data_IF_376154500399
#
_entry.id   IF_376154500399
#
_cell.length_a   1.000
_cell.length_b   1.000
_cell.length_c   1.000
_cell.angle_alpha   90.00
_cell.angle_beta   90.00
_cell.angle_gamma   90.00
#
_symmetry.space_group_name_H-M   'P 1'
#
loop_
_entity.id
_entity.type
_entity.pdbx_description
1 polymer ?
#
# COMPACT_ATOMS: atom_id res chain seq x y z
N UNK A 1 -11.37 -10.82 -42.32
CA UNK A 1 -11.63 -11.96 -41.03
C UNK A 1 -9.49 -12.16 -39.83
N UNK A 2 -9.42 -11.14 -39.37
CA UNK A 2 -8.42 -11.22 -39.39
C UNK A 2 -8.71 -12.10 -37.55
N UNK A 3 -7.86 -13.26 -37.03
CA UNK A 3 -8.90 -14.00 -35.61
C UNK A 3 -7.77 -13.03 -34.38
N UNK A 4 -8.41 -12.43 -33.89
CA UNK A 4 -8.55 -11.38 -32.68
C UNK A 4 -8.43 -12.13 -31.50
N UNK A 5 -7.71 -13.25 -31.42
CA UNK A 5 -7.28 -14.38 -29.96
C UNK A 5 -6.64 -13.76 -29.57
N UNK A 6 -6.47 -12.36 -29.25
CA UNK A 6 -5.10 -12.28 -28.18
C UNK A 6 -5.71 -12.79 -26.76
N UNK A 7 -4.37 -14.21 -26.78
CA UNK A 7 -4.97 -14.93 -25.63
C UNK A 7 -4.42 -14.05 -24.23
N UNK A 8 -5.78 -14.02 -23.95
CA UNK A 8 -5.68 -13.43 -22.31
C UNK A 8 -5.70 -14.79 -21.58
N UNK A 9 -3.72 -15.31 -21.53
CA UNK A 9 -3.38 -15.57 -20.08
C UNK A 9 -3.13 -14.77 -19.10
N UNK A 10 -4.70 -14.65 -18.36
CA UNK A 10 -4.03 -13.89 -17.09
C UNK A 10 -2.79 -15.02 -16.22
N UNK A 11 -2.03 -14.52 -16.32
CA UNK A 11 -0.29 -14.47 -15.97
C UNK A 11 -1.32 -15.01 -14.40
N UNK A 12 -0.91 -16.00 -13.65
CA UNK A 12 -0.98 -16.49 -12.47
C UNK A 12 -0.39 -16.13 -11.49
N UNK A 13 -0.33 -15.37 -10.37
CA UNK A 13 0.07 -14.07 -9.89
C UNK A 13 0.76 -15.54 -8.02
N UNK A 14 1.74 -16.37 -8.51
CA UNK A 14 2.25 -17.29 -7.48
C UNK A 14 2.89 -16.75 -6.24
N UNK A 15 3.51 -15.67 -6.43
CA UNK A 15 4.01 -14.89 -5.44
C UNK A 15 4.02 -13.25 -5.36
N UNK A 16 4.13 -12.39 -4.17
CA UNK A 16 3.73 -11.19 -3.75
C UNK A 16 4.51 -10.69 -3.02
N UNK A 17 5.51 -9.39 -3.80
CA UNK A 17 6.23 -8.76 -2.16
C UNK A 17 5.41 -7.03 -2.69
N UNK A 18 5.39 -6.95 -1.14
CA UNK A 18 4.92 -5.27 -0.64
C UNK A 18 6.24 -4.50 -0.44
N UNK A 19 6.33 -3.19 -0.53
CA UNK A 19 7.73 -2.31 -0.63
C UNK A 19 6.56 -0.63 -0.90
N UNK A 20 7.15 -0.25 0.66
CA UNK A 20 7.24 0.89 1.03
C UNK A 20 7.31 1.24 2.56
N UNK A 21 6.37 2.33 2.92
CA UNK A 21 6.24 2.36 4.21
C UNK A 21 5.47 2.02 5.32
N UNK A 22 5.55 2.94 6.83
CA UNK A 22 4.14 2.80 7.36
C UNK A 22 2.61 2.46 6.76
N UNK A 23 2.01 3.09 5.73
CA UNK A 23 1.00 2.24 4.44
C UNK A 23 0.98 1.11 4.26
N UNK A 24 1.79 0.43 3.98
CA UNK A 24 1.75 -1.00 3.98
C UNK A 24 2.59 -1.72 4.53
N UNK A 25 3.40 -1.09 5.45
CA UNK A 25 3.48 -2.02 6.63
C UNK A 25 2.18 -2.16 7.68
N UNK A 26 1.35 -1.53 7.20
CA UNK A 26 0.03 -1.71 7.79
C UNK A 26 -0.21 -0.94 9.56
N UNK A 27 0.24 -0.02 9.59
CA UNK A 27 0.43 0.73 10.70
C UNK A 27 -1.12 1.37 11.02
N UNK A 28 -1.57 0.90 12.08
CA UNK A 28 -3.23 1.50 12.32
C UNK A 28 -4.11 0.11 12.42
N UNK A 29 -3.48 -1.13 12.03
CA UNK A 29 -4.34 -2.23 12.07
C UNK A 29 -3.88 -3.43 12.67
N UNK A 30 -3.70 -3.59 14.41
CA UNK A 30 -2.95 -3.87 14.97
C UNK A 30 -3.12 -5.98 15.06
N UNK A 31 -2.10 -6.64 14.61
CA UNK A 31 -2.46 -7.95 14.70
C UNK A 31 -2.00 -8.45 16.06
N UNK A 32 -1.63 -9.85 15.80
CA UNK A 32 -1.28 -10.87 16.58
C UNK A 32 0.31 -10.19 17.04
N UNK A 33 0.54 -11.02 18.08
CA UNK A 33 2.13 -10.89 18.71
C UNK A 33 2.36 -9.01 18.71
N UNK A 34 2.05 -8.25 18.63
CA UNK A 34 1.67 -6.41 18.06
C UNK A 34 2.84 -6.48 16.70
N UNK A 35 2.33 -7.43 16.10
CA UNK A 35 2.43 -7.17 14.83
C UNK A 35 1.33 -6.01 13.74
N UNK A 36 1.14 -6.11 12.54
CA UNK A 36 0.27 -5.35 11.90
C UNK A 36 0.02 -5.52 10.90
N UNK A 37 -1.42 -6.10 10.39
CA UNK A 37 -2.25 -6.58 9.51
C UNK A 37 -2.76 -5.42 8.78
N UNK A 38 -1.74 -4.94 7.65
CA UNK A 38 -2.19 -3.83 6.45
C UNK A 38 -3.23 -4.61 5.34
N UNK A 39 -3.04 -3.67 4.38
CA UNK A 39 -3.82 -3.69 2.99
C UNK A 39 -3.33 -5.04 2.27
N UNK A 40 -1.96 -4.68 2.20
CA UNK A 40 -1.11 -5.34 1.88
C UNK A 40 -1.24 -6.93 2.25
N UNK A 41 -1.21 -7.37 3.10
CA UNK A 41 -1.63 -8.83 4.17
C UNK A 41 -2.94 -9.36 3.45
N UNK A 42 -3.67 -8.75 3.88
CA UNK A 42 -5.22 -8.88 3.17
C UNK A 42 -5.12 -9.03 1.62
N UNK A 43 -4.68 -8.21 1.09
CA UNK A 43 -4.42 -8.35 -0.20
C UNK A 43 -3.78 -9.87 -0.97
N UNK A 44 -2.68 -10.32 -0.14
CA UNK A 44 -2.10 -11.34 -0.50
C UNK A 44 -2.96 -12.78 -0.01
N UNK A 45 -4.01 -12.21 0.82
CA UNK A 45 -4.83 -13.38 0.86
C UNK A 45 -5.98 -13.12 -0.28
N UNK A 46 -6.34 -12.03 -0.55
CA UNK A 46 -6.93 -12.34 -2.04
C UNK A 46 -6.49 -13.09 -3.10
N UNK A 47 -5.33 -12.81 -3.09
CA UNK A 47 -4.01 -13.18 -4.22
C UNK A 47 -4.18 -14.69 -4.12
N UNK A 48 -3.65 -15.31 -3.37
CA UNK A 48 -3.55 -16.66 -2.72
C UNK A 48 -4.94 -17.99 -2.80
N UNK A 49 -6.39 -16.93 -2.65
CA UNK A 49 -7.47 -17.11 -2.39
C UNK A 49 -7.86 -18.04 -4.05
N UNK A 50 -7.06 -17.11 -4.98
CA UNK A 50 -7.34 -17.37 -6.35
C UNK A 50 -6.71 -18.74 -7.03
N UNK A 51 -5.63 -19.00 -6.46
CA UNK A 51 -5.07 -20.03 -7.21
C UNK A 51 -5.80 -21.12 -7.34
N UNK A 52 -5.85 -21.99 -8.48
CA UNK A 52 -6.43 -23.72 -8.44
C UNK A 52 -5.47 -23.91 -7.17
N UNK A 53 -6.64 -24.72 -6.35
CA UNK A 53 -6.22 -25.68 -5.67
C UNK A 53 -5.23 -26.95 -6.05
N UNK A 54 -4.55 -27.05 -5.13
CA UNK A 54 -3.37 -27.89 -5.47
C UNK A 54 -3.61 -29.41 -5.77
N UNK A 55 -3.30 -29.62 -7.25
CA UNK A 55 -3.71 -31.13 -7.78
C UNK A 55 -3.60 -32.37 -6.55
N UNK A 56 -4.30 -33.06 -6.04
CA UNK A 56 -3.97 -34.10 -5.37
C UNK A 56 -3.25 -35.22 -5.97
N UNK A 57 -3.52 -35.16 -7.10
CA UNK A 57 -2.61 -36.52 -7.41
C UNK A 57 -1.15 -36.05 -8.05
N UNK A 58 -0.20 -35.09 -7.88
CA UNK A 58 0.56 -33.95 -8.83
C UNK A 58 2.01 -34.34 -7.74
N UNK A 59 2.76 -35.00 -8.68
CA UNK A 59 4.20 -35.61 -7.90
C UNK A 59 5.07 -34.55 -6.60
N UNK A 60 4.55 -34.40 -5.86
CA UNK A 60 5.14 -33.30 -5.40
C UNK A 60 5.89 -33.87 -3.81
N UNK A 61 6.78 -34.08 -3.61
CA UNK A 61 7.86 -34.88 -2.25
C UNK A 61 7.27 -33.00 -1.60
N UNK A 62 6.51 -32.81 -0.56
CA UNK A 62 6.92 -31.43 0.17
C UNK A 62 5.89 -31.83 1.68
N UNK A 63 5.97 -31.83 2.29
CA UNK A 63 5.28 -31.55 3.68
C UNK A 63 5.02 -30.01 4.17
N UNK A 64 3.89 -29.50 3.10
CA UNK A 64 3.23 -28.80 3.05
C UNK A 64 2.16 -28.66 3.10
N UNK A 65 1.18 -30.44 3.16
CA UNK A 65 0.13 -30.25 2.82
C UNK A 65 -1.15 -29.42 3.66
N UNK A 66 -1.02 -28.68 4.39
CA UNK A 66 -1.40 -27.46 5.85
C UNK A 66 -1.69 -26.33 5.54
N UNK A 67 -1.27 -25.69 4.36
CA UNK A 67 -1.56 -24.24 3.48
C UNK A 67 -2.77 -24.36 3.27
N UNK A 68 -3.46 -23.22 4.07
CA UNK A 68 -4.57 -23.27 3.38
C UNK A 68 -5.03 -22.76 1.56
N UNK A 69 -3.62 -22.01 1.54
CA UNK A 69 -3.16 -21.24 0.64
C UNK A 69 -2.56 -21.33 -0.76
N UNK A 70 -2.32 -22.81 -0.53
CA UNK A 70 -1.22 -23.55 -1.39
C UNK A 70 -0.19 -22.89 -1.65
N UNK A 71 1.00 -22.82 -2.97
CA UNK A 71 1.92 -22.68 -2.64
C UNK A 71 2.19 -20.93 -3.17
N UNK A 72 1.07 -20.36 -2.45
CA UNK A 72 1.04 -18.69 -2.66
C UNK A 72 2.20 -18.25 -1.70
N UNK A 73 2.89 -17.18 -2.07
CA UNK A 73 4.35 -16.98 -1.61
C UNK A 73 4.23 -15.15 -1.49
N UNK A 74 4.47 -15.19 -0.71
CA UNK A 74 4.16 -13.67 0.59
C UNK A 74 5.31 -13.14 1.12
N UNK A 75 6.02 -11.54 0.81
CA UNK A 75 6.77 -10.97 1.38
C UNK A 75 6.28 -9.49 1.80
N UNK A 76 6.73 -8.63 2.72
CA UNK A 76 6.35 -7.50 2.96
C UNK A 76 7.70 -6.69 3.76
N UNK A 77 7.94 -6.41 2.59
CA UNK A 77 9.15 -5.18 2.96
C UNK A 77 9.71 -3.92 3.55
N UNK A 78 8.06 -3.47 3.65
CA UNK A 78 7.67 -2.19 4.14
C UNK A 78 7.70 -1.71 5.49
N UNK A 79 8.27 -0.92 5.69
CA UNK A 79 9.11 -0.40 6.98
C UNK A 79 8.71 1.14 7.35
N UNK A 80 7.79 1.37 8.11
CA UNK A 80 7.37 2.99 9.13
C UNK A 80 8.24 3.81 8.97
N UNK A 81 7.80 5.00 8.23
CA UNK A 81 8.70 6.33 8.64
C UNK A 81 9.96 6.35 7.36
N UNK A 82 9.96 5.39 6.81
CA UNK A 82 11.01 5.53 5.25
C UNK A 82 10.56 6.33 4.06
N UNK A 83 11.59 7.15 4.36
CA UNK A 83 11.56 7.87 2.41
C UNK A 83 11.62 7.23 1.43
N UNK A 84 11.54 7.78 0.49
CA UNK A 84 11.49 7.25 -1.29
C UNK A 84 13.13 7.20 -1.15
N UNK A 85 14.17 7.79 -0.85
CA UNK A 85 15.45 6.97 -0.96
C UNK A 85 15.53 5.95 -0.35
N UNK A 86 15.22 5.78 0.83
CA UNK A 86 15.96 4.31 2.48
C UNK A 86 14.91 3.02 1.23
N UNK A 87 13.79 3.54 0.68
CA UNK A 87 13.16 2.31 0.40
C UNK A 87 13.67 2.04 -1.02
N UNK A 88 14.26 3.00 -1.85
CA UNK A 88 15.18 2.29 -2.91
C UNK A 88 16.38 1.92 -2.41
N UNK A 89 17.25 2.18 -1.36
CA UNK A 89 18.35 1.67 -0.93
C UNK A 89 18.86 0.21 -0.47
N UNK A 90 17.06 0.26 0.15
CA UNK A 90 17.27 -0.99 1.14
C UNK A 90 16.15 -2.14 0.70
N UNK A 91 14.89 -1.46 0.03
CA UNK A 91 13.86 -2.78 -0.45
C UNK A 91 13.84 -3.01 -1.64
N UNK A 92 14.35 -1.88 -2.70
CA UNK A 92 14.46 -2.56 -4.05
C UNK A 92 15.61 -3.92 -4.58
N UNK A 93 16.48 -3.67 -3.75
CA UNK A 93 17.90 -4.62 -4.20
C UNK A 93 17.20 -6.11 -4.03
N UNK A 94 15.99 -6.09 -2.19
CA UNK A 94 15.53 -7.02 -2.15
C UNK A 94 14.65 -7.82 -2.67
N UNK A 95 13.61 -6.76 -3.22
CA UNK A 95 12.27 -7.05 -4.00
C UNK A 95 12.84 -7.74 -5.94
N UNK A 96 14.22 -7.67 -5.82
CA UNK A 96 14.76 -7.87 -7.26
C UNK A 96 15.19 -9.06 -7.25
N UNK A 97 15.72 -9.39 -5.46
CA UNK A 97 16.76 -10.60 -5.19
C UNK A 97 15.40 -11.63 -5.23
N UNK A 98 14.53 -11.43 -5.04
CA UNK A 98 13.10 -12.05 -4.39
C UNK A 98 12.50 -12.97 -5.40
N UNK A 99 12.41 -11.64 -6.54
CA UNK A 99 11.63 -12.26 -8.27
C UNK A 99 10.24 -12.28 -8.19
N UNK A 100 9.89 -11.90 -7.16
CA UNK A 100 8.18 -12.08 -7.16
C UNK A 100 7.52 -11.91 -8.50
N UNK A 101 6.28 -12.47 -9.12
CA UNK A 101 5.36 -11.99 -10.21
C UNK A 101 4.70 -10.44 -9.66
N UNK A 102 4.57 -10.35 -8.49
CA UNK A 102 3.91 -8.78 -8.39
C UNK A 102 4.79 -8.20 -6.97
N UNK A 103 5.09 -7.22 -7.63
CA UNK A 103 5.53 -6.08 -6.41
C UNK A 103 4.34 -4.94 -6.35
N UNK A 104 4.07 -4.18 -5.16
CA UNK A 104 3.31 -3.15 -5.26
C UNK A 104 4.30 -2.03 -4.45
N UNK A 105 4.44 -0.95 -4.99
CA UNK A 105 5.34 0.08 -5.20
C UNK A 105 4.37 1.46 -3.89
N UNK A 106 4.67 1.66 -2.64
CA UNK A 106 4.18 2.63 -2.31
C UNK A 106 4.80 3.61 -1.12
N UNK A 107 5.20 5.02 -2.20
CA UNK A 107 6.41 5.40 -1.60
C UNK A 107 6.06 7.16 -1.58
N UNK A 108 6.84 8.01 -0.83
CA UNK A 108 7.07 9.53 -1.30
C UNK A 108 6.35 9.76 -0.12
N UNK A 109 5.02 9.40 0.13
CA UNK A 109 4.03 9.80 1.27
C UNK A 109 4.93 11.06 2.25
N UNK A 110 5.70 10.39 2.75
CA UNK A 110 6.87 10.54 3.95
C UNK A 110 7.54 11.85 3.65
N UNK A 111 7.90 11.97 2.30
CA UNK A 111 9.49 12.87 1.41
C UNK A 111 7.82 13.96 1.44
N UNK A 112 7.15 13.80 0.61
CA UNK A 112 6.00 15.04 0.33
C UNK A 112 5.47 15.96 1.59
N UNK A 113 5.30 15.20 3.24
CA UNK A 113 4.98 16.01 3.87
C UNK A 113 6.30 16.69 4.71
N UNK A 114 7.71 16.46 4.05
CA UNK A 114 8.84 17.65 4.49
C UNK A 114 9.04 18.72 4.09
N UNK A 115 9.17 19.94 4.74
CA UNK A 115 9.53 21.35 3.80
C UNK A 115 10.54 20.88 3.01
N UNK A 116 10.28 22.00 2.14
CA UNK A 116 11.29 21.82 0.47
C UNK A 116 10.88 20.71 -0.28
N UNK A 117 10.30 19.71 0.31
CA UNK A 117 10.68 18.74 -1.24
C UNK A 117 9.52 19.09 -2.25
N UNK A 118 10.43 18.78 -3.35
CA UNK A 118 9.19 18.90 -4.59
C UNK A 118 9.05 18.07 -5.32
N UNK A 119 7.75 17.86 -5.32
CA UNK A 119 7.02 16.29 -6.33
C UNK A 119 7.45 16.19 -7.62
N UNK A 120 8.28 16.76 -8.31
CA UNK A 120 8.64 16.84 -9.75
C UNK A 120 10.04 15.84 -9.06
N UNK A 121 11.03 16.72 -8.94
CA UNK A 121 12.19 15.80 -8.30
C UNK A 121 11.79 14.88 -7.85
N UNK A 122 10.91 14.36 -6.93
CA UNK A 122 10.75 13.02 -6.15
C UNK A 122 9.75 12.18 -7.09
N UNK A 123 9.30 12.53 -8.43
CA UNK A 123 8.61 11.60 -9.13
C UNK A 123 9.88 11.06 -10.17
N UNK A 124 11.05 12.26 -10.28
CA UNK A 124 11.85 11.27 -10.89
C UNK A 124 12.68 10.29 -10.58
N UNK A 125 12.97 10.33 -9.15
CA UNK A 125 13.57 9.39 -8.33
C UNK A 125 12.80 8.22 -8.59
N UNK A 126 11.47 8.16 -8.08
CA UNK A 126 10.41 7.42 -8.36
C UNK A 126 10.08 6.48 -9.24
N UNK A 127 10.63 7.13 -10.56
CA UNK A 127 10.14 6.54 -12.04
C UNK A 127 11.86 5.59 -12.00
N UNK A 128 12.93 5.85 -11.50
CA UNK A 128 14.15 5.27 -11.82
C UNK A 128 14.14 4.14 -10.91
N UNK A 129 13.44 4.18 -9.71
CA UNK A 129 13.22 3.08 -9.24
C UNK A 129 11.71 2.08 -9.92
N UNK A 130 10.58 2.18 -10.19
CA UNK A 130 10.23 1.57 -11.14
C UNK A 130 10.63 1.17 -12.45
N UNK A 131 11.57 1.85 -12.96
CA UNK A 131 12.35 1.47 -14.53
C UNK A 131 13.20 0.09 -13.90
N UNK A 132 13.87 0.20 -12.71
CA UNK A 132 14.78 -0.93 -12.16
C UNK A 132 14.57 -2.15 -11.95
N UNK A 133 12.78 -2.12 -11.02
CA UNK A 133 12.16 -2.92 -10.46
C UNK A 133 11.14 -3.87 -11.77
N UNK A 134 10.47 -3.15 -12.80
CA UNK A 134 10.01 -3.37 -14.04
C UNK A 134 11.38 -4.51 -14.87
N UNK A 135 12.83 -4.31 -14.88
CA UNK A 135 13.24 -4.83 -15.76
C UNK A 135 13.54 -6.44 -14.70
N UNK A 136 12.93 -6.15 -13.54
CA UNK A 136 13.60 -7.44 -12.92
C UNK A 136 12.36 -8.32 -11.70
N UNK A 137 11.08 -7.96 -12.00
CA UNK A 137 10.38 -8.52 -11.77
C UNK A 137 8.62 -8.28 -12.64
N UNK A 138 7.88 -9.52 -11.97
CA UNK A 138 6.87 -9.91 -13.08
C UNK A 138 5.85 -8.72 -13.32
N UNK A 139 5.59 -8.13 -12.23
CA UNK A 139 4.42 -6.65 -12.49
C UNK A 139 5.03 -5.76 -10.96
N UNK A 140 5.26 -4.32 -11.68
CA UNK A 140 4.81 -3.66 -10.73
C UNK A 140 3.79 -2.87 -10.50
N UNK A 141 2.55 -2.81 -9.14
CA UNK A 141 2.01 -1.92 -9.29
C UNK A 141 2.52 -0.94 -7.98
N UNK A 142 1.95 0.28 -9.37
CA UNK A 142 2.26 1.71 -8.53
C UNK A 142 0.86 2.14 -7.96
N UNK A 143 1.27 2.67 -6.82
CA UNK A 143 0.28 3.19 -5.73
C UNK A 143 0.20 5.22 -5.78
N UNK A 144 -0.95 5.34 -5.93
CA UNK A 144 -0.87 6.80 -5.97
C UNK A 144 -1.13 7.03 -4.16
N UNK A 145 -0.98 8.82 -4.15
CA UNK A 145 -1.37 9.30 -2.73
C UNK A 145 -2.97 9.55 -2.48
N UNK A 146 -3.81 9.66 -1.56
CA UNK A 146 -4.99 9.94 -1.28
C UNK A 146 -4.59 11.34 -1.11
N UNK A 147 -6.46 11.01 -1.46
CA UNK A 147 -6.80 12.89 -1.47
C UNK A 147 -6.80 13.66 -0.08
N UNK A 148 -5.96 13.94 0.44
CA UNK A 148 -6.02 14.72 1.63
C UNK A 148 -6.88 16.18 2.11
N UNK A 149 -8.32 16.54 1.38
CA UNK A 149 -8.56 17.33 1.10
C UNK A 149 -9.83 17.60 2.98
N UNK A 150 -10.09 16.35 3.52
CA UNK A 150 -10.89 15.84 4.66
C UNK A 150 -10.24 15.92 5.81
N UNK A 151 -8.77 15.93 5.48
CA UNK A 151 -7.40 15.92 6.74
C UNK A 151 -6.71 17.02 7.23
N UNK A 152 -7.31 18.03 7.93
CA UNK A 152 -6.84 19.61 8.25
C UNK A 152 -5.32 19.64 8.24
N UNK A 153 -4.51 19.23 8.62
CA UNK A 153 -3.41 19.22 8.51
C UNK A 153 -2.76 19.04 7.61
N UNK A 154 -2.84 17.95 6.86
CA UNK A 154 -2.53 17.60 5.46
C UNK A 154 -2.88 17.84 4.07
N UNK A 155 -4.15 18.57 4.33
CA UNK A 155 -5.00 19.80 3.04
C UNK A 155 -3.87 20.59 2.62
N UNK A 156 -3.24 21.09 3.09
CA UNK A 156 -1.91 21.89 2.70
C UNK A 156 -1.12 21.29 1.74
N UNK A 157 -0.75 20.06 1.59
CA UNK A 157 -0.01 19.64 0.89
C UNK A 157 -0.83 18.76 -0.42
N UNK A 158 -2.24 18.90 -0.01
CA UNK A 158 -2.84 18.31 -0.91
C UNK A 158 -2.51 18.57 -2.92
N UNK A 159 -2.10 19.97 -3.16
CA UNK A 159 -1.73 20.36 -4.72
C UNK A 159 0.06 19.60 -4.68
N UNK A 160 0.98 19.41 -3.53
CA UNK A 160 1.67 18.63 -3.79
C UNK A 160 1.57 16.77 -4.22
N UNK A 161 0.50 16.60 -3.38
CA UNK A 161 0.47 15.20 -3.58
C UNK A 161 -0.80 15.13 -5.07
N UNK A 162 -1.46 15.92 -5.30
CA UNK A 162 -2.07 16.02 -6.92
C UNK A 162 -0.79 15.85 -7.91
N UNK A 163 0.19 16.94 -7.91
CA UNK A 163 1.13 16.55 -8.59
C UNK A 163 1.94 15.73 -8.70
N UNK A 164 2.18 15.17 -7.67
CA UNK A 164 3.18 13.98 -7.63
C UNK A 164 2.33 12.71 -8.30
N UNK A 165 0.98 12.15 -8.32
CA UNK A 165 0.21 11.57 -8.14
C UNK A 165 -0.03 11.58 -10.34
N UNK A 166 -0.34 13.60 -10.45
CA UNK A 166 0.04 13.18 -12.15
C UNK A 166 0.89 12.20 -12.60
N UNK A 167 2.46 12.37 -11.70
CA UNK A 167 3.37 12.14 -12.57
C UNK A 167 3.26 10.24 -12.43
N UNK A 168 2.93 10.18 -11.22
CA UNK A 168 2.99 8.28 -10.78
C UNK A 168 2.43 7.60 -12.05
N UNK A 169 1.16 8.84 -12.21
CA UNK A 169 0.50 8.02 -13.33
C UNK A 169 1.05 7.94 -14.64
N UNK A 170 1.76 9.10 -14.92
CA UNK A 170 2.40 8.96 -16.47
C UNK A 170 3.69 7.85 -16.46
N UNK A 171 3.92 7.88 -15.23
CA UNK A 171 4.94 6.33 -14.98
C UNK A 171 4.22 5.58 -14.84
N UNK A 172 3.47 5.07 -14.49
CA UNK A 172 2.73 3.98 -14.35
C UNK A 172 2.15 3.21 -16.19
N UNK A 173 1.75 4.68 -16.96
CA UNK A 173 1.40 4.43 -17.71
C UNK A 173 2.81 3.90 -18.88
N UNK A 174 3.72 4.99 -18.53
CA UNK A 174 4.90 4.47 -19.82
C UNK A 174 5.67 3.05 -19.66
N UNK A 175 5.65 2.65 -18.62
CA UNK A 175 6.11 1.48 -17.86
C UNK A 175 5.04 -0.11 -17.97
N UNK A 176 3.43 0.15 -18.13
CA UNK A 176 2.42 -0.12 -18.34
C UNK A 176 2.42 -0.84 -16.66
N UNK A 177 2.23 -0.32 -15.67
CA UNK A 177 2.11 -0.95 -14.57
C UNK A 177 0.73 -0.55 -14.01
N UNK A 178 0.08 -1.18 -13.46
CA UNK A 178 -1.60 -1.35 -12.76
C UNK A 178 -1.35 -0.47 -11.80
N UNK A 179 -2.48 0.80 -11.47
CA UNK A 179 -2.52 2.17 -10.58
C UNK A 179 -3.66 1.53 -9.56
N UNK A 180 -2.96 1.12 -8.56
CA UNK A 180 -3.79 1.34 -7.41
C UNK A 180 -3.97 2.67 -6.63
N UNK A 181 -5.11 3.62 -7.33
CA UNK A 181 -5.30 4.47 -7.38
C UNK A 181 -6.17 5.21 -6.22
N UNK A 182 -5.46 5.41 -4.90
CA UNK A 182 -5.89 5.80 -3.68
C UNK A 182 -6.98 7.26 -3.73
N UNK A 183 -6.27 8.23 -4.64
CA UNK A 183 -6.58 9.43 -5.32
C UNK A 183 -8.41 10.09 -5.67
N UNK A 184 -8.98 8.33 -6.04
CA UNK A 184 -10.18 8.13 -6.78
C UNK A 184 -11.21 7.68 -5.61
N UNK A 185 -10.78 6.76 -4.81
CA UNK A 185 -11.01 5.55 -3.94
C UNK A 185 -11.45 6.57 -2.89
N UNK A 186 -12.74 6.80 -2.92
CA UNK A 186 -14.26 7.76 -2.03
C UNK A 186 -13.98 7.39 -0.77
N UNK A 187 -14.27 5.89 -0.68
CA UNK A 187 -14.08 5.54 0.63
C UNK A 187 -12.81 5.84 2.02
N UNK A 188 -12.07 6.33 1.54
CA UNK A 188 -10.50 6.32 2.03
C UNK A 188 -10.57 8.27 2.75
N UNK A 189 -11.76 8.52 1.83
CA UNK A 189 -11.89 10.03 2.17
C UNK A 189 -12.57 10.15 3.76
N UNK A 190 -13.09 9.21 4.11
CA UNK A 190 -14.20 9.08 5.10
C UNK A 190 -13.25 9.00 6.33
N UNK A 191 -13.29 10.12 7.62
CA UNK A 191 -12.67 9.90 8.61
C UNK A 191 -12.64 8.68 9.19
N UNK A 192 -13.70 7.42 8.58
CA UNK A 192 -13.61 6.18 9.59
C UNK A 192 -12.55 5.33 8.69
N UNK A 193 -11.74 5.32 7.85
CA UNK A 193 -11.52 4.37 7.07
C UNK A 193 -9.44 4.73 7.65
N UNK A 194 -9.67 5.57 8.65
CA UNK A 194 -8.72 5.99 9.15
C UNK A 194 -8.32 6.31 10.56
N UNK A 195 -7.31 5.62 11.53
CA UNK A 195 -7.17 5.18 12.90
C UNK A 195 -7.23 6.93 13.70
N UNK A 196 -7.03 6.26 15.03
CA UNK A 196 -7.12 7.53 15.74
C UNK A 196 -5.85 8.63 15.63
N UNK A 197 -4.95 8.41 15.25
CA UNK A 197 -3.80 9.26 14.83
C UNK A 197 -4.27 10.03 13.89
N UNK A 198 -5.02 9.79 12.28
CA UNK A 198 -5.74 10.37 11.22
C UNK A 198 -4.93 9.80 10.22
N UNK A 199 -3.51 9.35 10.22
CA UNK A 199 -2.09 9.42 9.49
C UNK A 199 -2.29 7.92 8.81
N UNK A 200 -2.44 6.70 9.28
CA UNK A 200 -2.69 5.75 9.20
C UNK A 200 -3.99 5.17 8.95
N UNK A 201 -4.38 3.80 8.52
CA UNK A 201 -6.00 4.10 7.80
C UNK A 201 -6.13 2.88 9.12
N UNK A 202 -7.55 3.15 9.16
CA UNK A 202 -8.02 1.65 10.57
C UNK A 202 -8.07 0.57 9.28
N UNK A 203 -8.36 -0.54 10.47
CA UNK A 203 -8.37 -1.79 9.86
C UNK A 203 -9.44 -2.06 8.40
N UNK A 204 -10.71 -1.01 8.97
CA UNK A 204 -11.64 -0.95 7.40
C UNK A 204 -11.24 -0.74 6.49
N UNK A 205 -10.52 0.72 6.65
CA UNK A 205 -9.57 1.45 5.53
C UNK A 205 -8.41 0.46 5.00
N UNK A 206 -7.87 -0.57 5.62
CA UNK A 206 -6.92 -0.99 5.04
C UNK A 206 -7.72 -2.43 4.37
N UNK A 207 -8.49 -2.83 4.42
CA UNK A 207 -9.66 -3.75 3.96
C UNK A 207 -9.89 -2.95 2.54
N UNK A 208 -10.63 -1.62 2.84
CA UNK A 208 -10.86 -1.07 1.27
C UNK A 208 -10.27 -1.28 0.35
N UNK A 209 -8.74 -0.58 0.73
CA UNK A 209 -7.29 -0.67 -0.10
C UNK A 209 -7.11 -1.91 -0.55
N UNK A 210 -6.97 -3.00 0.24
CA UNK A 210 -6.78 -4.14 -0.88
C UNK A 210 -8.00 -5.13 -1.29
N UNK A 211 -9.28 -4.90 -1.08
CA UNK A 211 -10.23 -5.15 -2.02
C UNK A 211 -9.97 -3.93 -3.83
N UNK A 212 -9.68 -2.70 -3.32
CA UNK A 212 -8.92 -2.18 -4.45
C UNK A 212 -8.18 -2.54 -5.04
N UNK A 213 -6.97 -2.74 -4.29
CA UNK A 213 -5.81 -3.67 -5.33
C UNK A 213 -6.23 -4.99 -6.02
N UNK A 214 -7.13 -5.40 -5.48
CA UNK A 214 -7.66 -7.00 -6.32
C UNK A 214 -8.55 -6.69 -7.60
N UNK A 215 -9.20 -5.71 -6.93
CA UNK A 215 -10.14 -4.98 -8.24
C UNK A 215 -9.18 -4.40 -9.74
N UNK A 216 -7.77 -4.12 -9.23
CA UNK A 216 -7.26 -3.25 -10.21
C UNK A 216 -6.52 -4.45 -11.07
N UNK A 217 -5.98 -5.70 -10.90
CA UNK A 217 -5.78 -6.46 -11.29
C UNK A 217 -6.80 -7.51 -11.80
N UNK A 218 -8.37 -7.46 -11.94
CA UNK A 218 -9.60 -7.60 -12.68
C UNK A 218 -9.80 -9.01 -12.02
N UNK A 219 -9.66 -9.24 -10.55
CA UNK A 219 -10.24 -9.82 -9.25
C UNK A 219 -11.60 -9.58 -9.29
N UNK A 220 -12.32 -10.30 -9.02
CA UNK A 220 -13.50 -9.96 -8.60
C UNK A 220 -13.38 -9.94 -6.69
N UNK A 221 -14.02 -9.48 -6.27
CA UNK A 221 -14.27 -9.12 -4.76
C UNK A 221 -15.50 -9.55 -3.94
N UNK A 222 -15.37 -9.61 -3.14
CA UNK A 222 -16.46 -10.32 -1.89
C UNK A 222 -17.18 -8.54 -1.33
N UNK A 223 -16.87 -7.82 -1.60
CA UNK A 223 -17.37 -6.29 -1.61
C UNK A 223 -17.04 -4.97 -2.07
N UNK A 224 -17.84 -3.95 -2.39
CA UNK A 224 -17.44 -3.11 -3.02
C UNK A 224 -16.11 -2.37 -2.41
N UNK A 225 -14.92 -1.91 -2.57
CA UNK A 225 -14.44 -1.07 -1.73
C UNK A 225 -15.00 -0.09 -1.50
N UNK A 226 -15.61 0.60 -2.92
CA UNK A 226 -16.11 2.25 -2.52
C UNK A 226 -17.25 2.68 -1.92
N UNK A 227 -17.98 1.13 -1.48
CA UNK A 227 -19.68 1.34 -0.74
C UNK A 227 -19.42 2.40 0.21
N UNK A 228 -20.32 3.61 0.04
CA UNK A 228 -20.63 4.48 1.01
C UNK A 228 -20.56 3.89 2.42
N UNK A 229 -20.42 4.71 2.89
CA UNK A 229 -19.90 4.22 4.88
C UNK A 229 -21.46 4.60 4.85
N UNK A 230 -22.13 4.20 6.27
CA UNK A 230 -23.69 4.23 6.54
C UNK A 230 -23.63 5.97 6.79
N UNK A 231 -24.79 6.16 6.92
CA UNK A 231 -24.91 7.48 7.62
C UNK A 231 -24.71 7.82 8.86
N UNK A 232 -23.72 9.13 9.47
CA UNK A 232 -23.67 9.72 11.00
C UNK A 232 -24.45 10.27 11.28
N UNK A 233 -24.81 10.74 12.67
CA UNK A 233 -25.32 11.43 12.99
C UNK A 233 -24.34 12.73 13.21
N UNK A 234 -25.31 14.16 12.46
CA UNK A 234 -24.48 15.08 12.85
C UNK A 234 -23.37 15.50 13.94
N UNK A 235 -22.73 15.70 13.97
CA UNK A 235 -21.75 16.31 15.50
C UNK A 235 -21.87 17.70 15.43
N UNK A 236 -22.08 18.02 16.94
CA UNK A 236 -21.74 19.28 17.54
C UNK A 236 -20.80 20.22 16.11
N UNK A 237 -20.15 20.98 16.04
CA UNK A 237 -18.95 21.67 15.77
C UNK A 237 -18.52 22.32 16.71
N UNK A 238 -18.81 22.18 18.02
CA UNK A 238 -18.16 22.30 19.10
C UNK A 238 -17.15 21.06 19.63
N UNK A 239 -18.14 20.05 19.87
CA UNK A 239 -17.40 18.37 19.89
C UNK A 239 -16.20 18.62 19.25
N UNK A 240 -16.36 19.00 17.62
CA UNK A 240 -15.33 18.24 16.64
C UNK A 240 -14.01 19.24 16.89
N UNK A 241 -14.15 20.66 17.01
CA UNK A 241 -13.16 21.33 17.62
C UNK A 241 -12.56 20.67 18.94
N UNK A 242 -13.21 20.29 20.10
CA UNK A 242 -12.89 19.86 20.86
C UNK A 242 -11.76 18.63 20.63
N UNK A 243 -12.17 17.63 19.98
CA UNK A 243 -11.85 16.77 19.31
C UNK A 243 -10.31 16.93 18.56
N UNK A 244 -11.20 17.87 18.00
CA UNK A 244 -9.31 18.41 16.67
C UNK A 244 -8.21 18.42 17.60
N UNK A 245 -8.66 19.58 19.20
CA UNK A 245 -7.33 19.94 19.86
C UNK A 245 -6.90 18.82 20.13
N UNK A 246 -7.94 18.22 20.90
CA UNK A 246 -6.94 17.10 21.83
C UNK A 246 -6.46 15.88 20.86
N UNK A 247 -6.54 15.50 19.23
CA UNK A 247 -5.76 14.69 18.27
C UNK A 247 -4.69 15.15 18.46
N UNK A 248 -4.83 17.03 17.73
CA UNK A 248 -3.54 17.59 18.05
C UNK A 248 -2.54 17.40 18.49
N UNK A 249 -2.51 17.67 19.97
CA UNK A 249 -1.96 17.24 21.37
C UNK A 249 -0.91 15.84 21.42
N UNK A 250 -2.53 15.00 21.48
CA UNK A 250 -2.30 13.79 21.55
C UNK A 250 -0.74 12.90 20.30
N UNK A 251 -1.45 13.39 19.33
CA UNK A 251 -0.90 12.99 17.54
C UNK A 251 0.03 13.66 17.63
N UNK A 252 -0.60 15.20 16.79
CA UNK A 252 0.51 16.08 15.88
C UNK A 252 1.33 16.45 16.37
N UNK A 253 1.40 17.08 17.64
CA UNK A 253 2.44 17.36 18.22
C UNK A 253 4.02 16.48 18.59
N UNK A 254 3.64 15.67 18.81
CA UNK A 254 4.68 14.50 18.88
C UNK A 254 5.39 14.22 17.81
N UNK A 255 4.42 13.74 16.66
CA UNK A 255 4.83 13.49 15.37
C UNK A 255 5.86 14.42 14.99
N UNK A 256 5.56 16.28 15.28
CA UNK A 256 6.20 17.09 14.71
C UNK A 256 7.40 17.24 15.08
N UNK A 257 7.25 16.75 16.56
CA UNK A 257 8.53 16.94 17.82
C UNK A 257 9.93 16.09 16.80
N UNK A 258 9.14 14.47 16.69
CA UNK A 258 9.69 13.80 16.56
C UNK A 258 10.52 14.15 14.84
N UNK A 259 9.92 14.43 13.84
CA UNK A 259 10.21 15.10 12.79
C UNK A 259 11.40 16.24 13.29
N UNK A 260 11.23 17.20 13.80
CA UNK A 260 11.93 18.30 13.79
C UNK A 260 13.44 17.51 14.34
N UNK A 261 13.94 16.62 15.23
CA UNK A 261 14.81 16.22 16.16
C UNK A 261 15.07 14.73 14.93
N UNK A 262 15.02 14.75 13.60
CA UNK A 262 14.90 13.60 12.73
C UNK A 262 15.18 11.88 13.09
N UNK A 263 14.45 11.79 14.05
CA UNK A 263 13.68 11.02 14.57
C UNK A 263 12.67 10.38 13.65
N UNK A 264 12.86 9.02 13.35
CA UNK A 264 11.52 7.88 12.36
C UNK A 264 11.45 6.95 12.98
N UNK A 265 10.07 6.93 13.01
CA UNK A 265 9.34 5.66 14.06
C UNK A 265 9.55 4.19 13.54
N UNK A 266 10.66 4.01 12.74
CA UNK A 266 11.22 3.01 11.59
C UNK A 266 12.75 2.87 11.86
N UNK A 267 13.37 3.41 12.59
CA UNK A 267 14.16 3.66 13.56
C UNK A 267 14.13 2.42 14.57
N UNK A 268 15.34 1.18 13.74
CA UNK A 268 15.63 0.41 14.22
C UNK A 268 14.24 -0.72 14.28
N UNK A 269 13.80 -0.60 13.72
CA UNK A 269 12.17 -1.72 13.25
C UNK A 269 12.80 -2.81 11.77
N UNK A 270 12.57 -3.68 11.67
CA UNK A 270 12.85 -4.64 10.50
C UNK A 270 11.71 -4.78 9.52
N UNK A 271 11.41 -5.28 8.42
CA UNK A 271 10.62 -5.39 7.59
C UNK A 271 9.76 -7.45 8.43
N UNK A 272 8.66 -6.89 8.69
CA UNK A 272 8.03 -8.12 9.20
C UNK A 272 8.20 -9.14 9.03
N UNK A 273 7.97 -8.78 7.01
CA UNK A 273 8.07 -10.57 6.60
C UNK A 273 8.84 -10.31 5.28
N UNK A 274 10.68 -10.36 5.56
CA UNK A 274 11.54 -10.17 4.52
C UNK A 274 11.85 -10.94 3.51
N UNK A 275 10.98 -12.39 3.61
CA UNK A 275 11.39 -13.57 3.06
C UNK A 275 9.80 -13.90 1.92
N UNK A 276 10.08 -14.49 0.60
CA UNK A 276 8.89 -14.85 0.12
C UNK A 276 8.61 -16.25 0.79
N UNK A 277 8.18 -16.10 1.93
CA UNK A 277 7.34 -17.31 2.40
C UNK A 277 5.71 -17.46 1.92
N UNK A 278 5.33 -18.79 2.30
CA UNK A 278 4.00 -19.38 2.14
C UNK A 278 3.34 -18.67 2.65
N UNK A 279 2.42 -18.05 2.33
CA UNK A 279 1.03 -17.67 2.95
C UNK A 279 0.24 -17.94 4.36
#
# INVERSE_FOLDING_TARGET
MADDSRNNQQHTIGSYAAIGDSFTEGVGDPGPGGTFVGWADRFAVLLADRLPAPDPGGPGDAPYEDSPHGDFRYANLAVRGRLLDQIVEEQVPRAKELAPDLVTFCAGGNDIIRPGTDPDDLAERFERAVADLSNAVGTVMVTTGFDTRGVPVLRHMRGKIATYNVHLRAIADRYQCPVLDLWSLRSVQDRRAWDADRLHLSPEGHTRVALRAAQVLGHEVPADPDQPWPPQAQRRPFDERRDNIQWAREYLVPWIGRRLRGESSGDHVEAKRPDLLPL
#
